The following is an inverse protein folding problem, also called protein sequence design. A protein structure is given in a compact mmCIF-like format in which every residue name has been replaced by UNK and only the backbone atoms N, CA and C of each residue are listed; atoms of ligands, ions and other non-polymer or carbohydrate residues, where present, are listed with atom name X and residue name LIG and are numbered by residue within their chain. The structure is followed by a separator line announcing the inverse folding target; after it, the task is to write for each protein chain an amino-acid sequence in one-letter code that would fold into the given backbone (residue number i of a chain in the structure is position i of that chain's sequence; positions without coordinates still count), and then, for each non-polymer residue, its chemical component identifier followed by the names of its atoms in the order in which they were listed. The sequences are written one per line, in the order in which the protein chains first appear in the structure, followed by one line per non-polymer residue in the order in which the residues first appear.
data_IF_148720945265
#
_entry.id   IF_148720945265
#
_cell.length_a   1.000
_cell.length_b   1.000
_cell.length_c   1.000
_cell.angle_alpha   90.00
_cell.angle_beta   90.00
_cell.angle_gamma   90.00
#
_symmetry.space_group_name_H-M   'P 1'
#
loop_
_entity.id
_entity.type
_entity.pdbx_description
1 polymer ?
#
# COMPACT_ATOMS: atom_id res chain seq x y z
N UNK A 1 -23.35 34.24 37.87
CA UNK A 1 -22.96 33.10 37.36
C UNK A 1 -22.04 32.50 38.32
N UNK A 2 -22.04 31.46 38.86
CA UNK A 2 -20.98 31.11 39.68
C UNK A 2 -19.39 30.23 39.01
N UNK A 3 -18.51 30.44 39.79
CA UNK A 3 -17.42 29.91 39.49
C UNK A 3 -17.05 28.78 39.03
N UNK A 4 -18.22 27.68 39.27
CA UNK A 4 -18.35 26.25 39.24
C UNK A 4 -18.81 26.15 37.73
N UNK A 5 -19.75 27.06 37.30
CA UNK A 5 -20.35 26.78 35.73
C UNK A 5 -19.41 27.14 34.84
N UNK A 6 -18.03 28.22 35.59
CA UNK A 6 -17.01 28.08 34.15
C UNK A 6 -15.91 27.41 33.88
N UNK A 7 -15.68 26.04 35.17
CA UNK A 7 -14.63 25.56 35.62
C UNK A 7 -15.83 23.85 34.49
N UNK A 8 -16.82 23.93 34.98
CA UNK A 8 -17.32 22.65 34.14
C UNK A 8 -17.06 22.98 32.69
N UNK A 9 -17.92 24.61 32.14
CA UNK A 9 -17.10 24.29 31.11
C UNK A 9 -16.06 23.84 30.10
N UNK A 10 -14.97 24.31 30.66
CA UNK A 10 -14.05 24.59 30.30
C UNK A 10 -13.68 23.09 30.38
N UNK A 11 -13.90 21.86 31.52
CA UNK A 11 -13.65 20.88 31.37
C UNK A 11 -14.02 19.52 30.61
N UNK A 12 -15.61 20.23 30.41
CA UNK A 12 -16.57 19.50 28.90
C UNK A 12 -15.74 19.94 27.79
N UNK A 13 -15.36 21.47 27.22
CA UNK A 13 -14.30 21.70 26.32
C UNK A 13 -13.25 21.30 25.63
N UNK A 14 -12.30 20.82 26.76
CA UNK A 14 -11.22 20.03 26.72
C UNK A 14 -11.34 18.34 26.76
N UNK A 15 -12.43 17.79 27.23
CA UNK A 15 -12.38 16.36 26.76
C UNK A 15 -13.21 16.40 25.53
N UNK A 16 -14.22 17.13 24.96
CA UNK A 16 -14.61 17.02 23.52
C UNK A 16 -13.44 17.47 23.00
N UNK A 17 -12.60 18.49 22.93
CA UNK A 17 -11.32 18.24 22.26
C UNK A 17 -10.31 17.18 22.02
N UNK A 18 -10.32 16.33 22.87
CA UNK A 18 -9.45 15.53 23.21
C UNK A 18 -10.06 13.34 22.70
N UNK A 19 -11.45 14.04 22.58
CA UNK A 19 -11.92 13.22 21.86
C UNK A 19 -12.39 13.34 20.66
N UNK A 20 -12.02 14.27 20.00
CA UNK A 20 -12.25 15.06 18.67
C UNK A 20 -10.94 14.45 17.49
N UNK A 21 -9.59 14.55 18.76
CA UNK A 21 -8.24 13.88 18.40
C UNK A 21 -8.15 12.93 18.14
N UNK A 22 -8.91 11.99 17.08
CA UNK A 22 -8.75 10.73 16.34
C UNK A 22 -7.26 10.66 16.39
N UNK A 23 -6.41 9.47 16.99
CA UNK A 23 -5.71 9.32 17.18
C UNK A 23 -5.12 8.46 15.62
N UNK A 24 -6.09 8.54 14.65
CA UNK A 24 -5.53 7.89 13.56
C UNK A 24 -4.26 9.12 12.75
N UNK A 25 -4.24 10.17 13.29
CA UNK A 25 -3.66 10.82 12.63
C UNK A 25 -2.11 10.72 13.01
N UNK A 26 -1.56 9.77 13.94
CA UNK A 26 -0.16 9.90 14.01
C UNK A 26 0.39 8.49 13.63
N UNK A 27 0.31 8.28 12.61
CA UNK A 27 0.83 7.39 11.85
C UNK A 27 1.57 7.48 10.74
N UNK A 28 2.72 6.63 11.20
CA UNK A 28 3.82 7.44 9.87
C UNK A 28 3.71 5.55 9.26
N UNK A 29 3.72 5.69 8.15
CA UNK A 29 3.86 4.56 6.75
C UNK A 29 5.45 4.85 6.16
N UNK A 30 5.93 4.07 6.16
CA UNK A 30 7.39 3.19 5.83
C UNK A 30 7.04 2.18 5.26
N UNK A 31 7.98 2.65 3.65
CA UNK A 31 8.24 1.13 2.87
C UNK A 31 8.94 1.90 2.37
N UNK A 32 9.22 0.20 1.47
CA UNK A 32 11.22 -0.11 0.44
C UNK A 32 10.65 -0.93 -0.31
N UNK A 33 11.10 -0.21 -1.28
CA UNK A 33 11.41 -1.40 -2.41
C UNK A 33 12.13 -1.81 -3.27
N UNK A 34 12.87 -3.05 -3.47
CA UNK A 34 13.93 -3.89 -4.34
C UNK A 34 13.64 -4.35 -5.06
N UNK A 35 13.90 -4.18 -6.24
CA UNK A 35 13.77 -4.79 -7.71
C UNK A 35 15.20 -5.22 -8.14
N UNK A 36 15.26 -6.79 -7.71
CA UNK A 36 16.97 -7.38 -8.01
C UNK A 36 17.26 -7.58 -9.09
N UNK A 37 16.45 -7.15 -10.24
CA UNK A 37 17.40 -7.84 -11.36
C UNK A 37 17.22 -6.26 -11.90
N UNK A 38 18.65 -6.09 -11.69
CA UNK A 38 19.17 -5.02 -12.55
C UNK A 38 19.62 -4.42 -14.00
N UNK A 39 19.52 -5.73 -14.67
CA UNK A 39 19.47 -6.04 -15.69
C UNK A 39 18.16 -5.42 -16.60
N UNK A 40 17.38 -5.23 -16.35
CA UNK A 40 15.93 -4.25 -17.08
C UNK A 40 16.21 -3.37 -16.92
N UNK A 41 16.75 -3.13 -17.75
CA UNK A 41 16.25 -1.47 -18.51
C UNK A 41 14.76 -0.72 -17.52
N UNK A 42 14.78 0.74 -18.13
CA UNK A 42 14.29 1.35 -17.12
C UNK A 42 12.71 0.74 -16.27
N UNK A 43 12.93 0.11 -15.19
CA UNK A 43 11.95 -0.33 -14.67
C UNK A 43 10.88 0.97 -14.22
N UNK A 44 10.09 1.21 -14.96
CA UNK A 44 8.77 2.49 -14.29
C UNK A 44 8.01 1.61 -12.96
N UNK A 45 8.64 1.97 -11.80
CA UNK A 45 7.58 1.89 -11.10
C UNK A 45 7.10 3.01 -10.58
N UNK A 46 5.37 2.20 -9.66
CA UNK A 46 3.90 3.34 -9.54
C UNK A 46 3.93 2.55 -8.38
N UNK A 47 3.70 3.61 -7.13
CA UNK A 47 3.03 2.43 -6.04
C UNK A 47 2.17 3.81 -5.72
N UNK A 48 1.17 2.57 -5.28
CA UNK A 48 -0.47 3.48 -4.70
C UNK A 48 -0.66 2.68 -3.64
N UNK A 49 -1.45 3.59 -2.75
CA UNK A 49 -2.12 2.90 -1.67
C UNK A 49 -3.31 3.59 -1.53
N UNK A 50 -4.48 2.37 -1.37
CA UNK A 50 -5.55 2.06 -1.41
C UNK A 50 -5.97 2.78 -0.07
N UNK A 51 -7.15 3.14 0.12
CA UNK A 51 -7.41 3.24 1.33
C UNK A 51 -9.01 1.91 1.57
N UNK A 52 -9.40 1.51 2.52
CA UNK A 52 -10.66 1.53 2.58
C UNK A 52 -11.95 1.97 2.47
N UNK A 53 -11.93 3.24 2.10
CA UNK A 53 -12.95 4.28 1.64
C UNK A 53 -12.73 4.63 0.29
N UNK A 54 -11.64 3.82 -0.09
CA UNK A 54 -11.78 3.56 -1.98
C UNK A 54 -10.84 5.01 -1.74
N UNK A 55 -10.33 5.87 -1.62
CA UNK A 55 -9.28 6.95 -1.69
C UNK A 55 -8.05 6.29 -1.97
N UNK A 56 -7.27 6.93 -3.40
CA UNK A 56 -6.42 6.24 -3.58
C UNK A 56 -5.03 7.48 -3.47
N UNK A 57 -4.01 7.17 -3.37
CA UNK A 57 -2.82 8.17 -2.91
C UNK A 57 -1.43 7.68 -3.61
N UNK A 58 -0.66 8.52 -4.66
CA UNK A 58 -0.01 8.02 -5.66
C UNK A 58 1.57 8.69 -4.31
N UNK A 59 1.88 7.27 -4.05
CA UNK A 59 2.98 7.71 -2.87
C UNK A 59 3.99 7.59 -4.07
N UNK A 60 4.34 6.93 -4.96
CA UNK A 60 5.56 7.29 -5.52
C UNK A 60 5.55 6.66 -6.92
N UNK A 61 5.86 7.55 -8.35
CA UNK A 61 6.06 7.53 -9.66
C UNK A 61 7.01 7.54 -10.12
N UNK A 62 8.19 6.87 -10.58
CA UNK A 62 9.89 7.21 -11.64
C UNK A 62 9.90 6.16 -11.61
N UNK A 63 11.26 6.42 -11.82
CA UNK A 63 12.22 5.04 -12.57
C UNK A 63 13.34 4.45 -12.16
N UNK A 64 13.37 3.71 -11.03
CA UNK A 64 14.55 3.35 -10.22
C UNK A 64 13.85 1.88 -10.15
N UNK A 65 15.24 1.34 -9.14
CA UNK A 65 15.08 -0.01 -9.14
C UNK A 65 15.22 -0.43 -7.46
N UNK A 66 15.28 0.54 -6.51
CA UNK A 66 15.25 1.18 -5.14
C UNK A 66 14.63 2.19 -4.67
N UNK A 67 13.72 2.24 -3.77
CA UNK A 67 12.84 3.36 -3.43
C UNK A 67 13.04 2.87 -1.83
N UNK A 68 13.05 3.76 -0.30
CA UNK A 68 12.62 4.36 0.59
C UNK A 68 11.92 5.09 0.69
N UNK A 69 10.73 4.94 1.39
CA UNK A 69 9.74 6.22 1.57
C UNK A 69 9.06 6.44 2.93
N UNK A 70 9.27 7.20 3.19
CA UNK A 70 8.67 7.98 4.84
C UNK A 70 7.71 9.10 4.65
N UNK A 71 6.37 8.19 5.19
CA UNK A 71 5.36 9.53 4.99
C UNK A 71 4.31 9.60 5.99
N UNK A 72 3.55 10.79 6.11
CA UNK A 72 2.72 10.61 7.45
C UNK A 72 1.34 11.16 7.18
N UNK A 73 0.13 10.71 8.39
CA UNK A 73 -1.27 10.70 7.93
C UNK A 73 -1.79 9.98 6.55
N UNK A 74 -1.28 8.64 6.36
CA UNK A 74 -1.81 8.00 4.98
C UNK A 74 -3.29 7.14 5.63
N UNK A 75 -3.33 6.90 7.30
CA UNK A 75 -4.33 6.35 7.64
C UNK A 75 -5.73 6.90 8.25
N UNK A 76 -6.33 7.49 7.74
CA UNK A 76 -7.37 8.22 7.99
C UNK A 76 -8.35 7.08 8.65
N UNK A 77 -8.61 5.87 8.08
CA UNK A 77 -9.61 5.31 8.42
C UNK A 77 -9.48 4.02 8.74
N UNK A 78 -10.14 3.31 9.42
CA UNK A 78 -9.54 1.90 10.01
C UNK A 78 -10.40 0.73 9.05
N UNK A 79 -9.66 -0.37 8.82
CA UNK A 79 -10.09 -1.44 7.41
C UNK A 79 -8.63 -1.91 6.76
N UNK A 80 -8.83 -2.45 5.43
CA UNK A 80 -8.24 -3.21 4.92
C UNK A 80 -7.48 -1.85 3.72
N UNK A 81 -6.24 -1.85 3.63
CA UNK A 81 -5.37 -0.99 2.77
C UNK A 81 -4.95 -2.03 1.81
N UNK A 82 -4.47 -1.85 1.00
CA UNK A 82 -3.93 -2.42 -0.09
C UNK A 82 -2.51 -1.45 -0.71
N UNK A 83 -1.36 -1.77 -0.62
CA UNK A 83 0.06 -1.25 -1.32
C UNK A 83 -0.28 -2.25 -2.92
N UNK A 84 -0.75 -1.12 -3.85
CA UNK A 84 -0.01 -1.40 -4.94
C UNK A 84 0.76 -1.20 -5.75
N UNK A 85 2.00 -2.07 -6.24
CA UNK A 85 2.90 -1.82 -7.02
C UNK A 85 2.78 -2.09 -7.99
N UNK A 86 3.14 -0.98 -9.15
CA UNK A 86 3.06 -1.30 -10.88
C UNK A 86 4.24 -1.33 -10.79
N UNK A 87 4.70 -1.98 -12.69
CA UNK A 87 5.96 -2.13 -12.80
C UNK A 87 5.53 -2.19 -13.92
N UNK A 88 6.31 -0.90 -15.26
CA UNK A 88 6.58 -1.45 -16.61
C UNK A 88 8.01 -1.52 -16.95
N UNK A 89 8.23 -2.09 -17.70
CA UNK A 89 9.57 -2.43 -18.61
C UNK A 89 9.11 -1.94 -20.22
N UNK A 90 9.66 -1.54 -20.85
CA UNK A 90 9.68 -1.30 -22.42
C UNK A 90 10.15 -2.53 -22.69
N UNK A 91 10.82 -3.77 -22.55
CA UNK A 91 10.91 -5.28 -23.30
C UNK A 91 10.09 -6.36 -22.31
N UNK A 92 9.32 -5.98 -21.76
CA UNK A 92 8.70 -7.16 -20.92
C UNK A 92 7.26 -6.77 -20.15
N UNK A 93 7.03 -5.63 -20.80
CA UNK A 93 5.39 -5.42 -20.81
C UNK A 93 5.41 -4.88 -18.87
N UNK A 94 3.94 -4.86 -18.41
CA UNK A 94 3.12 -4.66 -17.56
C UNK A 94 3.21 -5.89 -16.47
N UNK A 95 3.54 -5.67 -15.32
CA UNK A 95 3.16 -6.55 -13.63
C UNK A 95 3.07 -5.71 -12.63
N UNK A 96 1.94 -6.38 -11.59
CA UNK A 96 1.25 -5.74 -10.58
C UNK A 96 1.64 -6.52 -9.68
N UNK A 97 1.56 -6.18 -8.16
CA UNK A 97 1.81 -7.09 -6.79
C UNK A 97 0.73 -6.06 -5.72
N UNK A 98 0.01 -6.60 -5.44
CA UNK A 98 -0.77 -5.69 -4.65
C UNK A 98 -0.50 -6.69 -3.26
N UNK A 99 -0.07 -5.82 -2.20
CA UNK A 99 -0.39 -6.03 -1.00
C UNK A 99 -1.06 -5.43 0.15
N UNK A 100 -1.58 -6.70 0.50
CA UNK A 100 -3.09 -6.44 1.04
C UNK A 100 -2.52 -6.05 3.03
N UNK A 101 -3.27 -4.67 3.36
CA UNK A 101 -2.50 -4.86 5.18
C UNK A 101 -3.83 -4.22 6.18
N UNK A 102 -4.24 -4.49 7.13
CA UNK A 102 -5.44 -4.29 7.94
C UNK A 102 -5.08 -3.40 8.60
N UNK A 103 -5.52 -2.64 8.98
CA UNK A 103 -5.17 -0.89 10.14
C UNK A 103 -6.21 -0.93 11.26
N UNK A 104 -6.41 -1.00 12.32
CA UNK A 104 -7.13 -1.35 13.63
C UNK A 104 -7.31 0.44 14.13
N UNK A 105 -6.96 1.10 13.71
CA UNK A 105 -6.48 2.35 13.81
C UNK A 105 -5.75 3.08 15.32
N UNK A 106 -4.84 1.64 15.82
CA UNK A 106 -4.36 2.12 17.57
C UNK A 106 -2.62 1.99 16.98
N UNK A 107 -2.59 1.56 15.38
CA UNK A 107 -1.09 1.37 15.07
C UNK A 107 -0.06 2.60 14.71
N UNK A 108 0.97 3.06 15.39
CA UNK A 108 1.64 4.91 15.40
C UNK A 108 2.56 4.45 14.46
N UNK A 109 3.34 3.33 13.98
CA UNK A 109 4.34 3.31 12.87
C UNK A 109 3.59 2.07 12.47
N UNK A 110 3.32 1.61 10.88
CA UNK A 110 3.40 0.64 9.73
C UNK A 110 4.58 0.84 8.85
N UNK A 111 5.57 -0.75 9.46
CA UNK A 111 6.60 -0.46 8.63
C UNK A 111 6.68 -1.37 7.39
N UNK A 112 7.00 -1.62 6.08
CA UNK A 112 6.29 -2.31 5.16
C UNK A 112 7.62 -2.61 4.31
N UNK A 113 8.36 -3.74 4.54
CA UNK A 113 9.71 -4.00 3.51
C UNK A 113 8.60 -5.31 2.24
N UNK A 114 9.09 -4.46 1.56
CA UNK A 114 8.83 -5.62 0.16
C UNK A 114 9.92 -5.64 -1.26
N UNK A 115 10.00 -6.23 -1.31
CA UNK A 115 10.92 -7.43 -1.84
C UNK A 115 11.04 -8.12 -3.19
N UNK A 116 11.23 -7.91 -4.16
CA UNK A 116 10.35 -8.37 -5.53
C UNK A 116 11.35 -8.49 -6.45
N UNK A 117 11.61 -9.68 -6.91
CA UNK A 117 12.21 -10.34 -8.33
C UNK A 117 11.16 -10.40 -9.57
N UNK A 118 11.21 -9.68 -10.08
CA UNK A 118 10.60 -8.98 -11.19
C UNK A 118 10.49 -10.57 -12.28
N UNK A 119 11.75 -11.17 -12.47
CA UNK A 119 12.37 -12.03 -13.61
C UNK A 119 11.20 -13.51 -12.69
N UNK A 120 11.39 -13.54 -11.88
CA UNK A 120 11.16 -14.88 -11.37
C UNK A 120 9.90 -14.79 -11.22
N UNK A 121 9.09 -13.82 -10.93
CA UNK A 121 7.35 -13.67 -11.54
C UNK A 121 7.26 -13.43 -12.57
N UNK A 122 8.09 -13.03 -14.06
CA UNK A 122 7.50 -13.52 -15.34
C UNK A 122 7.62 -14.63 -16.07
N UNK A 123 8.66 -15.63 -15.02
CA UNK A 123 8.74 -16.88 -15.42
C UNK A 123 8.00 -17.90 -14.74
N UNK A 124 7.35 -17.57 -13.69
CA UNK A 124 6.34 -18.16 -12.78
C UNK A 124 4.78 -17.81 -13.97
N UNK A 125 4.94 -16.74 -14.50
CA UNK A 125 3.52 -15.85 -14.84
C UNK A 125 3.75 -17.13 -16.18
N UNK A 126 4.84 -16.71 -17.07
CA UNK A 126 4.99 -17.52 -18.37
C UNK A 126 4.66 -19.22 -18.20
N UNK A 127 4.97 -19.60 -17.26
CA UNK A 127 4.65 -21.14 -17.07
C UNK A 127 3.15 -21.51 -16.72
N UNK A 128 2.63 -20.60 -15.89
CA UNK A 128 1.15 -20.68 -15.42
C UNK A 128 0.31 -20.72 -17.05
N UNK A 129 0.79 -19.62 -17.76
CA UNK A 129 0.22 -19.60 -19.35
C UNK A 129 -0.07 -20.90 -20.48
N UNK A 130 1.33 -21.63 -19.61
CA UNK A 130 1.74 -22.47 -20.50
C UNK A 130 0.88 -23.71 -20.11
N UNK A 131 0.38 -24.16 -18.62
CA UNK A 131 0.06 -24.79 -18.67
C UNK A 131 -1.51 -24.85 -18.72
N UNK A 132 -2.08 -23.85 -18.76
CA UNK A 132 -3.96 -23.34 -18.98
C UNK A 132 -3.96 -23.86 -20.26
N UNK A 133 -2.89 -23.26 -21.14
CA UNK A 133 -3.12 -23.62 -22.58
C UNK A 133 -3.09 -25.13 -22.87
N UNK A 134 -2.30 -25.68 -21.84
CA UNK A 134 -2.04 -27.69 -22.51
C UNK A 134 -3.46 -28.39 -22.09
N UNK A 135 -4.09 -27.83 -20.65
CA UNK A 135 -4.95 -28.17 -20.31
C UNK A 135 -6.71 -27.77 -20.88
N UNK A 136 -6.37 -26.74 -21.21
CA UNK A 136 -7.75 -26.20 -22.19
C UNK A 136 -7.58 -27.09 -23.68
N UNK A 137 -6.54 -27.06 -24.68
CA UNK A 137 -6.08 -28.38 -25.83
C UNK A 137 -6.27 -29.53 -25.64
N UNK A 138 -6.58 -30.52 -23.92
CA UNK A 138 -6.67 -32.02 -23.87
C UNK A 138 -8.46 -32.01 -23.34
N UNK A 139 -8.88 -30.50 -22.85
CA UNK A 139 -10.73 -30.83 -22.63
C UNK A 139 -11.22 -30.68 -24.00
N UNK A 140 -10.41 -30.08 -25.53
CA UNK A 140 -11.32 -29.86 -26.44
C UNK A 140 -10.80 -30.90 -27.64
N UNK A 141 -10.06 -32.16 -27.16
CA UNK A 141 -9.61 -33.25 -27.94
C UNK A 141 -9.94 -34.51 -27.57
N UNK A 142 -11.37 -34.75 -26.52
CA UNK A 142 -12.01 -35.82 -26.38
C UNK A 142 -13.05 -36.09 -27.26
#
# INVERSE_FOLDING_TARGET
MTHIQKITKYVLSTLLLITGMTLYGQNDLHFSYECQDKTLSPIKAKILLKSPDKEIFNLFADTVSNFVFSGKNYFKTKGNYTLLITYSTDNYGKDSIDYDFNISGSEINTDISIEFDYRERLIKKRRYFYQRRKSNKRLYSS
#
